data_IF_537439638517
#
_entry.id   IF_537439638517
#
_cell.length_a   1.000
_cell.length_b   1.000
_cell.length_c   1.000
_cell.angle_alpha   90.00
_cell.angle_beta   90.00
_cell.angle_gamma   90.00
#
_symmetry.space_group_name_H-M   'P 1'
#
loop_
_entity.id
_entity.type
_entity.pdbx_description
1 polymer ?
#
# COMPACT_ATOMS: atom_id res chain seq x y z
N UNK A 1 -10.79 7.48 11.21
CA UNK A 1 -9.16 6.92 10.46
C UNK A 1 -8.77 5.34 10.82
N UNK A 2 -7.78 4.83 10.03
CA UNK A 2 -7.95 3.18 10.20
C UNK A 2 -6.18 2.86 9.66
N UNK A 3 -5.63 2.31 10.95
CA UNK A 3 -4.17 2.12 10.76
C UNK A 3 -3.84 0.58 10.13
N UNK A 4 -3.38 0.83 8.98
CA UNK A 4 -3.36 -0.33 8.24
C UNK A 4 -1.50 -0.78 8.29
N UNK A 5 -1.09 -2.25 8.49
CA UNK A 5 0.39 -2.22 7.99
C UNK A 5 0.25 -2.80 6.94
N UNK A 6 1.54 -2.45 5.88
CA UNK A 6 1.53 -3.05 4.11
C UNK A 6 2.87 -3.65 4.59
N UNK A 7 2.35 -5.08 3.45
CA UNK A 7 3.78 -6.38 3.58
C UNK A 7 3.63 -6.82 1.79
N UNK A 8 4.84 -6.78 1.68
CA UNK A 8 5.15 -6.99 0.40
C UNK A 8 5.15 -5.90 -0.45
N UNK A 9 5.84 -5.80 -1.45
CA UNK A 9 6.40 -4.96 -2.35
C UNK A 9 7.14 -3.70 -2.12
N UNK A 10 6.90 -2.92 -2.82
CA UNK A 10 7.74 -1.41 -2.70
C UNK A 10 7.60 -1.06 -1.65
N UNK A 11 5.91 -1.12 -0.69
CA UNK A 11 5.72 -0.31 0.67
C UNK A 11 5.85 -1.54 1.63
N UNK A 12 6.44 -2.50 2.07
CA UNK A 12 6.40 -3.37 2.84
C UNK A 12 7.02 -2.42 3.65
N UNK A 13 5.97 -3.69 4.86
CA UNK A 13 6.98 -2.63 6.70
C UNK A 13 6.36 -1.31 6.86
N UNK A 14 5.36 -0.49 5.96
CA UNK A 14 4.87 0.49 5.82
C UNK A 14 3.75 0.82 6.57
N UNK A 15 3.58 1.69 7.48
CA UNK A 15 2.09 1.92 8.30
C UNK A 15 1.61 2.83 7.09
N UNK A 16 0.20 2.84 6.78
CA UNK A 16 -0.64 3.70 6.04
C UNK A 16 -1.83 4.38 7.15
N UNK A 17 -2.99 4.88 6.53
CA UNK A 17 -4.02 5.44 7.16
C UNK A 17 -5.02 5.74 6.44
N UNK A 18 -5.72 4.97 6.31
CA UNK A 18 -7.02 4.14 5.30
C UNK A 18 -8.22 5.06 6.31
N UNK A 19 -9.11 6.03 4.74
CA UNK A 19 -10.27 6.92 5.47
C UNK A 19 -11.50 5.39 5.73
N UNK A 20 -11.27 3.80 4.59
CA UNK A 20 -12.77 3.23 5.13
C UNK A 20 -11.91 2.00 5.38
N UNK A 21 -13.11 0.96 5.81
CA UNK A 21 -12.54 -0.22 6.18
C UNK A 21 -12.50 -1.32 4.50
N UNK A 22 -11.87 -0.58 3.46
CA UNK A 22 -11.66 -1.33 2.40
C UNK A 22 -11.31 -2.22 2.08
N UNK A 23 -11.26 -3.86 1.80
CA UNK A 23 -10.72 -5.01 1.61
C UNK A 23 -9.24 -4.51 0.74
N UNK A 24 -9.29 -3.53 -0.03
CA UNK A 24 -8.44 -3.41 -0.90
C UNK A 24 -7.94 -2.35 -1.29
N UNK A 25 -6.93 -1.19 -0.67
CA UNK A 25 -6.58 -0.63 -0.96
C UNK A 25 -5.16 -0.54 -2.31
N UNK A 26 -4.96 0.77 -3.20
CA UNK A 26 -4.55 0.91 -4.38
C UNK A 26 -3.16 2.17 -3.52
N UNK A 27 -1.69 1.43 -3.77
CA UNK A 27 -1.06 2.62 -3.09
C UNK A 27 -0.45 2.89 -4.47
N UNK A 28 -0.10 4.15 -4.06
CA UNK A 28 0.08 4.68 -5.80
C UNK A 28 2.25 4.74 -5.31
N UNK A 29 2.91 4.97 -6.08
CA UNK A 29 4.17 5.30 -5.99
C UNK A 29 4.70 5.47 -7.01
N UNK A 30 5.90 7.06 -6.87
CA UNK A 30 6.09 7.86 -8.13
C UNK A 30 7.56 7.15 -8.38
N UNK A 31 7.75 6.77 -9.86
CA UNK A 31 8.90 6.22 -9.96
C UNK A 31 9.46 8.02 -11.03
N UNK A 32 10.78 8.42 -10.18
CA UNK A 32 11.61 9.20 -10.89
C UNK A 32 12.51 9.11 -11.57
N UNK A 33 12.95 9.44 -13.02
CA UNK A 33 13.73 8.73 -13.72
C UNK A 33 14.68 10.37 -13.57
N UNK A 34 16.09 10.31 -13.72
CA UNK A 34 16.51 11.95 -14.19
C UNK A 34 16.80 12.60 -15.54
N UNK A 35 16.09 11.80 -16.53
CA UNK A 35 16.35 12.39 -17.34
C UNK A 35 14.31 12.71 -17.85
N UNK A 36 13.77 12.63 -17.29
CA UNK A 36 11.84 12.36 -17.62
C UNK A 36 11.98 13.76 -16.92
N UNK A 37 10.80 14.66 -17.42
CA UNK A 37 10.18 16.00 -17.27
C UNK A 37 8.22 15.25 -16.14
N UNK A 38 8.44 13.89 -16.82
CA UNK A 38 7.03 13.65 -16.11
C UNK A 38 7.43 12.34 -15.46
N UNK A 39 7.00 12.16 -13.71
CA UNK A 39 7.59 10.83 -13.55
C UNK A 39 6.48 9.75 -13.71
N UNK A 40 6.88 8.32 -13.84
CA UNK A 40 5.94 7.76 -13.92
C UNK A 40 5.12 6.93 -12.46
N UNK A 41 3.85 6.87 -12.79
CA UNK A 41 3.28 6.58 -11.42
C UNK A 41 2.44 5.20 -11.73
N UNK A 42 2.94 3.96 -10.58
CA UNK A 42 2.38 2.99 -10.58
C UNK A 42 1.84 2.68 -9.56
N UNK A 43 0.43 1.82 -9.28
CA UNK A 43 -0.20 1.34 -8.14
C UNK A 43 0.06 -0.09 -7.60
N UNK A 44 0.34 0.14 -6.72
CA UNK A 44 0.60 -1.69 -6.36
C UNK A 44 -0.80 -1.74 -5.62
N UNK A 45 -1.66 -2.88 -5.53
CA UNK A 45 -2.83 -3.59 -4.61
C UNK A 45 -2.12 -4.04 -3.60
N UNK A 46 -3.33 -3.63 -2.63
CA UNK A 46 -2.73 -4.61 -1.24
C UNK A 46 -4.08 -5.00 -0.64
N UNK A 47 -4.32 -6.23 -0.56
CA UNK A 47 -5.53 -7.12 -0.19
C UNK A 47 -5.25 -7.74 1.41
N UNK A 48 -7.03 -7.05 2.29
CA UNK A 48 -6.67 -7.41 3.60
C UNK A 48 -6.51 -8.56 3.84
N UNK A 49 -5.90 -8.71 5.10
CA UNK A 49 -5.56 -10.52 5.10
C UNK A 49 -6.53 -11.03 6.54
N UNK A 50 -7.21 -10.16 6.74
CA UNK A 50 -8.32 -10.25 7.84
C UNK A 50 -7.96 -10.66 9.52
N UNK A 51 -6.27 -9.84 9.80
CA UNK A 51 -5.80 -10.30 11.00
C UNK A 51 -5.15 -8.98 11.16
N UNK A 52 -4.89 -8.82 12.55
CA UNK A 52 -4.41 -6.92 12.82
C UNK A 52 -3.33 -7.57 13.95
N UNK A 53 -2.06 -6.78 13.66
CA UNK A 53 -0.82 -6.37 14.56
C UNK A 53 -0.76 -5.23 14.91
N UNK A 54 -0.31 -4.88 15.94
CA UNK A 54 -0.57 -4.31 17.24
C UNK A 54 -1.88 -3.06 16.95
N UNK A 55 -3.00 -3.54 16.45
CA UNK A 55 -4.41 -3.00 16.28
C UNK A 55 -4.33 -1.91 15.40
N UNK A 56 -3.23 -2.61 14.21
CA UNK A 56 -3.28 -2.21 12.46
C UNK A 56 -3.70 -3.66 11.50
N UNK A 57 -4.74 -3.25 11.02
CA UNK A 57 -5.08 -3.71 9.57
C UNK A 57 -4.00 -4.18 9.52
N UNK A 58 -3.47 -5.63 8.98
CA UNK A 58 -2.63 -6.42 8.04
C UNK A 58 -3.08 -6.21 6.74
N UNK A 59 -2.18 -5.84 5.53
CA UNK A 59 -2.65 -5.57 4.02
C UNK A 59 -1.43 -6.31 3.77
N UNK A 60 -1.88 -7.57 2.83
CA UNK A 60 -0.60 -7.67 1.80
C UNK A 60 -0.70 -7.45 0.06
N UNK A 61 0.55 -7.48 -0.38
CA UNK A 61 0.37 -6.53 -1.71
C UNK A 61 -0.01 -7.86 -2.49
N UNK A 62 -0.98 -7.96 -3.80
CA UNK A 62 -1.72 -8.89 -4.26
C UNK A 62 -0.72 -9.27 -4.92
N UNK A 63 -0.35 -10.58 -5.55
CA UNK A 63 0.91 -11.09 -6.87
C UNK A 63 -0.07 -10.44 -8.21
N UNK A 64 0.46 -10.11 -9.12
CA UNK A 64 0.17 -9.56 -10.03
C UNK A 64 0.60 -10.76 -11.65
#
# INVERSE_FOLDING_TARGET
MIDVELHGGPHDGRHHTALTRDAVLRIPTVNRHADETMPDITYDVYRRLGRENDGRLVFEREPS
#
